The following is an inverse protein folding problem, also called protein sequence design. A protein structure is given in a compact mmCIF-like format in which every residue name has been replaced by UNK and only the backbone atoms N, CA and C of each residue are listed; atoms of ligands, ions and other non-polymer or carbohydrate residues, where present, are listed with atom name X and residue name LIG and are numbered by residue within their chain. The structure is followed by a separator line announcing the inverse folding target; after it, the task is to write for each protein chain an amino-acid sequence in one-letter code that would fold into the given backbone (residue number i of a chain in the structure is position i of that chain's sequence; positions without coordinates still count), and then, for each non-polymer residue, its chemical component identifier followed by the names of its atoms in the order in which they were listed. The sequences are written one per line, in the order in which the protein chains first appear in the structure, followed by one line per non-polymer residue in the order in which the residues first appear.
data_IF_348079719911
#
_entry.id   IF_348079719911
#
_cell.length_a   1.000
_cell.length_b   1.000
_cell.length_c   1.000
_cell.angle_alpha   90.00
_cell.angle_beta   90.00
_cell.angle_gamma   90.00
#
_symmetry.space_group_name_H-M   'P 1'
#
loop_
_entity.id
_entity.type
_entity.pdbx_description
1 polymer ?
#
# COMPACT_ATOMS: atom_id res chain seq x y z
N UNK A 1 10.32 -6.00 8.47
CA UNK A 1 10.07 -4.92 7.96
C UNK A 1 8.78 -4.22 8.43
N UNK A 2 9.38 -2.95 9.20
CA UNK A 2 8.01 -2.27 10.17
C UNK A 2 7.81 -1.02 8.76
N UNK A 3 6.26 -1.02 9.03
CA UNK A 3 5.90 0.00 8.10
C UNK A 3 4.90 1.13 8.30
N UNK A 4 5.70 2.44 8.22
CA UNK A 4 4.26 3.22 9.23
C UNK A 4 4.09 4.43 8.04
N UNK A 5 2.90 5.45 8.68
CA UNK A 5 2.67 6.20 7.68
C UNK A 5 2.22 7.40 8.81
N UNK A 6 2.40 8.41 8.42
CA UNK A 6 2.43 9.97 9.50
C UNK A 6 0.83 9.99 8.88
N UNK A 7 0.24 11.13 9.52
CA UNK A 7 -0.68 11.83 9.31
C UNK A 7 -0.54 13.21 9.96
N UNK A 8 -0.76 13.99 9.24
CA UNK A 8 -0.53 15.64 9.24
C UNK A 8 -1.61 16.34 9.51
N UNK A 9 -1.44 17.64 10.17
CA UNK A 9 -2.30 18.34 10.60
C UNK A 9 -1.81 19.77 8.86
N UNK A 10 -2.67 20.64 9.02
CA UNK A 10 -2.46 21.92 8.45
C UNK A 10 -1.20 22.41 7.96
N UNK A 11 -0.37 22.50 9.37
CA UNK A 11 0.49 23.09 9.38
C UNK A 11 1.91 22.50 9.36
N UNK A 12 1.33 20.85 8.55
CA UNK A 12 2.48 20.26 8.12
C UNK A 12 3.50 19.29 9.57
N UNK A 13 2.79 19.00 10.64
CA UNK A 13 3.13 18.62 12.02
C UNK A 13 2.52 17.49 11.72
N UNK A 14 3.44 16.03 12.31
CA UNK A 14 2.77 14.87 12.43
C UNK A 14 2.12 14.81 13.79
N UNK A 15 0.83 14.53 13.65
CA UNK A 15 -0.09 14.62 14.89
C UNK A 15 -0.20 13.16 15.39
N UNK A 16 -0.32 12.51 14.24
CA UNK A 16 -0.35 10.80 14.42
C UNK A 16 0.41 10.07 13.91
N UNK A 17 1.08 8.60 13.83
CA UNK A 17 2.17 7.40 13.34
C UNK A 17 1.31 6.28 13.82
N UNK A 18 1.21 5.86 12.84
CA UNK A 18 0.64 4.48 12.35
C UNK A 18 1.13 3.82 11.72
N UNK A 19 1.52 2.24 12.75
CA UNK A 19 2.37 1.48 12.20
C UNK A 19 1.10 0.07 11.64
N UNK A 20 1.59 -0.37 9.94
CA UNK A 20 0.86 -1.05 9.90
C UNK A 20 1.07 -2.51 10.95
N UNK A 21 0.62 -3.33 11.29
CA UNK A 21 0.15 -4.54 11.75
C UNK A 21 0.29 -6.06 10.95
N UNK A 22 1.22 -7.02 11.37
CA UNK A 22 1.69 -8.26 10.38
C UNK A 22 0.86 -8.53 9.21
N UNK A 23 1.10 -8.27 8.03
CA UNK A 23 0.61 -8.27 6.78
C UNK A 23 0.08 -10.42 6.22
N UNK A 24 -0.88 -10.68 7.34
CA UNK A 24 -1.68 -11.50 6.76
C UNK A 24 -2.69 -11.28 6.07
N UNK A 25 -2.90 -10.50 4.83
CA UNK A 25 -3.44 -10.34 3.89
C UNK A 25 -4.25 -11.67 3.60
N UNK A 26 -5.47 -11.77 3.50
CA UNK A 26 -6.21 -12.71 2.10
C UNK A 26 -5.58 -12.13 0.72
N UNK A 27 -5.36 -13.40 0.01
CA UNK A 27 -5.36 -13.82 -1.20
C UNK A 27 -5.92 -12.52 -2.26
N UNK A 28 -7.37 -12.93 -1.75
CA UNK A 28 -8.42 -11.98 -2.59
C UNK A 28 -7.69 -10.61 -2.42
N UNK A 29 -7.66 -9.85 -1.43
CA UNK A 29 -7.27 -8.43 -1.02
C UNK A 29 -6.28 -8.15 -2.03
N UNK A 30 -5.20 -9.13 -1.85
CA UNK A 30 -3.89 -8.82 -2.79
C UNK A 30 -3.83 -8.59 -4.22
N UNK A 31 -4.63 -9.48 -4.72
CA UNK A 31 -5.23 -9.61 -6.05
C UNK A 31 -6.16 -8.47 -6.42
N UNK A 32 -6.88 -7.86 -5.45
CA UNK A 32 -7.25 -6.85 -5.51
C UNK A 32 -6.28 -5.58 -5.97
N UNK A 33 -5.53 -5.25 -5.13
CA UNK A 33 -4.28 -4.54 -5.05
C UNK A 33 -3.42 -4.55 -6.44
N UNK A 34 -3.16 -5.81 -7.29
CA UNK A 34 -2.56 -6.08 -7.98
C UNK A 34 -3.22 -5.67 -9.27
N UNK A 35 -4.26 -5.82 -9.34
CA UNK A 35 -5.11 -5.70 -10.61
C UNK A 35 -5.42 -3.86 -10.78
N UNK A 36 -5.28 -3.39 -9.34
CA UNK A 36 -5.51 -1.70 -9.78
C UNK A 36 -4.07 -1.17 -10.10
N UNK A 37 -2.74 -1.75 -9.08
CA UNK A 37 -1.97 -0.53 -9.72
C UNK A 37 -1.34 -1.14 -10.55
N UNK A 38 -1.82 -2.13 -11.74
CA UNK A 38 -1.25 -2.76 -13.17
C UNK A 38 0.31 -3.06 -13.22
N UNK A 39 0.81 -3.98 -12.30
CA UNK A 39 2.01 -3.62 -11.92
C UNK A 39 3.26 -4.13 -13.17
N UNK A 40 3.03 -4.13 -13.96
CA UNK A 40 3.69 -3.78 -15.10
C UNK A 40 4.24 -2.67 -15.32
N UNK A 41 3.28 -1.21 -15.02
CA UNK A 41 3.52 0.03 -15.74
C UNK A 41 3.69 0.71 -14.37
N UNK A 42 4.18 0.78 -13.41
CA UNK A 42 4.39 1.04 -11.85
C UNK A 42 5.48 2.14 -12.14
N UNK A 43 6.30 2.14 -13.19
CA UNK A 43 7.09 3.40 -13.34
C UNK A 43 7.06 4.52 -14.17
N UNK A 44 5.60 4.94 -14.01
CA UNK A 44 5.21 6.14 -14.33
C UNK A 44 4.22 6.55 -13.55
N UNK A 45 4.64 7.49 -13.15
CA UNK A 45 4.35 8.15 -12.37
C UNK A 45 3.22 9.00 -12.36
N UNK A 46 2.62 9.01 -13.41
CA UNK A 46 1.23 9.63 -14.36
C UNK A 46 -0.02 8.61 -13.83
N UNK A 47 0.65 7.96 -14.33
CA UNK A 47 -0.55 6.24 -14.41
C UNK A 47 -1.02 6.14 -12.88
N UNK A 48 0.00 5.94 -12.24
CA UNK A 48 0.17 5.66 -10.77
C UNK A 48 -0.73 6.86 -10.01
N UNK A 49 -0.60 7.81 -10.27
CA UNK A 49 -1.62 8.84 -9.59
C UNK A 49 -3.05 9.16 -9.90
N UNK A 50 -2.60 8.21 -11.49
CA UNK A 50 -4.52 8.13 -11.53
C UNK A 50 -5.24 7.07 -11.07
N UNK A 51 -4.49 5.60 -11.24
CA UNK A 51 -4.88 4.51 -10.41
C UNK A 51 -5.02 4.79 -8.76
N UNK A 52 -4.25 5.99 -8.01
CA UNK A 52 -4.42 6.19 -6.46
C UNK A 52 -5.80 6.87 -6.53
N UNK A 53 -6.05 7.92 -7.28
CA UNK A 53 -6.95 8.59 -7.35
C UNK A 53 -8.44 7.62 -8.01
N UNK A 54 -8.51 6.87 -8.81
CA UNK A 54 -9.79 5.97 -9.46
C UNK A 54 -9.95 5.07 -9.17
N UNK A 55 -8.94 4.34 -7.55
CA UNK A 55 -9.11 3.54 -6.77
C UNK A 55 -9.04 3.61 -5.38
N UNK A 56 -9.45 4.80 -5.17
CA UNK A 56 -9.24 5.36 -3.78
C UNK A 56 -9.73 4.46 -2.76
N UNK A 57 -11.27 4.49 -2.59
CA UNK A 57 -12.02 3.76 -2.00
C UNK A 57 -11.30 2.51 -1.72
N UNK A 58 -11.11 1.69 -2.60
CA UNK A 58 -10.44 0.41 -2.48
C UNK A 58 -9.47 0.49 -1.99
N UNK A 59 -8.47 1.11 -2.35
CA UNK A 59 -7.25 1.44 -2.00
C UNK A 59 -7.42 1.32 -0.17
N UNK A 60 -7.51 2.43 0.18
CA UNK A 60 -8.01 2.58 1.23
C UNK A 60 -8.46 1.65 2.32
N UNK A 61 -9.50 0.95 1.87
CA UNK A 61 -10.17 -0.54 2.59
C UNK A 61 -9.28 -1.62 2.42
N UNK A 62 -7.91 -1.29 2.07
CA UNK A 62 -7.19 -2.47 1.73
C UNK A 62 -6.54 -2.24 3.04
N UNK A 63 -6.20 -0.81 2.87
CA UNK A 63 -4.54 -0.26 3.94
C UNK A 63 -5.09 -0.10 5.19
N UNK A 64 -6.82 0.10 5.43
CA UNK A 64 -7.04 -0.18 6.84
C UNK A 64 -7.11 -1.17 7.57
N UNK A 65 -7.19 -2.09 6.43
CA UNK A 65 -6.90 -3.76 6.92
C UNK A 65 -5.22 -3.96 7.41
N UNK A 66 -4.49 -3.43 7.10
CA UNK A 66 -2.93 -3.18 7.27
C UNK A 66 -2.46 -2.42 8.31
N UNK A 67 -3.43 -1.17 8.26
CA UNK A 67 -3.05 0.29 9.48
C UNK A 67 -4.58 0.45 10.34
N UNK A 68 -4.39 -0.89 11.23
CA UNK A 68 -5.40 -0.90 12.17
C UNK A 68 -5.96 0.23 12.89
N UNK A 69 -4.79 1.40 13.50
CA UNK A 69 -5.21 2.17 14.25
C UNK A 69 -5.62 3.53 12.73
N UNK A 70 -5.21 3.16 12.07
CA UNK A 70 -5.95 4.79 10.66
C UNK A 70 -7.38 4.45 10.79
N UNK A 71 -7.74 6.02 10.87
CA UNK A 71 -9.67 6.28 10.44
C UNK A 71 -9.86 6.70 9.36
N UNK A 72 -11.15 6.74 9.05
CA UNK A 72 -11.28 7.18 7.41
C UNK A 72 -10.83 8.90 7.16
N UNK A 73 -10.39 9.46 8.06
CA UNK A 73 -10.22 10.96 8.11
C UNK A 73 -8.53 10.70 8.16
N UNK A 74 -8.17 10.34 8.87
CA UNK A 74 -6.47 10.48 8.47
C UNK A 74 -5.93 10.34 7.24
N UNK A 75 -7.03 9.13 6.34
CA UNK A 75 -6.18 9.20 4.78
C UNK A 75 -6.26 10.59 3.73
N UNK A 76 -7.07 11.42 4.46
CA UNK A 76 -6.90 12.39 3.38
C UNK A 76 -5.91 13.14 4.03
N UNK A 77 -5.04 12.98 5.31
CA UNK A 77 -3.93 13.90 6.14
C UNK A 77 -2.50 13.40 5.77
N UNK A 78 -2.87 11.83 4.92
CA UNK A 78 -1.54 11.22 4.34
C UNK A 78 -0.53 12.16 3.30
N UNK A 79 0.90 11.43 3.28
CA UNK A 79 1.12 12.82 2.29
C UNK A 79 1.47 11.33 1.66
N UNK A 80 1.39 11.64 0.04
CA UNK A 80 1.44 10.77 -1.13
C UNK A 80 2.84 10.34 -1.38
N UNK A 81 3.72 11.15 -0.78
CA UNK A 81 5.00 10.54 -1.10
C UNK A 81 5.71 9.10 -0.16
N UNK A 82 4.32 9.29 1.08
CA UNK A 82 4.52 8.41 2.22
C UNK A 82 3.80 6.98 1.96
N UNK A 83 2.40 7.36 1.34
CA UNK A 83 1.00 6.49 0.74
C UNK A 83 1.55 5.59 -0.11
N UNK A 84 2.29 6.28 -1.36
CA UNK A 84 3.17 5.37 -2.93
C UNK A 84 4.25 3.87 -2.11
N UNK A 85 5.36 4.58 -1.15
CA UNK A 85 5.95 3.73 -0.94
C UNK A 85 5.41 2.60 0.10
N UNK A 86 4.67 3.07 0.84
CA UNK A 86 3.71 2.03 2.20
C UNK A 86 3.21 0.63 0.76
N UNK A 87 2.15 1.24 0.20
CA UNK A 87 1.47 0.67 -0.32
C UNK A 87 2.30 -0.58 -1.72
N UNK A 88 3.34 0.06 -1.92
CA UNK A 88 4.39 -1.01 -2.79
C UNK A 88 5.49 -1.95 -2.06
N UNK A 89 5.46 -1.18 -0.70
CA UNK A 89 6.13 -2.31 0.40
C UNK A 89 4.93 -3.39 0.88
N UNK A 90 3.84 -3.13 1.49
CA UNK A 90 3.09 -3.57 1.74
C UNK A 90 2.50 -5.01 0.43
N UNK A 91 2.48 -4.84 -1.08
CA UNK A 91 2.73 -5.99 -2.20
C UNK A 91 4.36 -6.51 -2.01
N UNK A 92 5.35 -5.76 -2.35
CA UNK A 92 6.26 -6.66 -2.35
C UNK A 92 6.43 -7.40 -0.83
N UNK A 93 6.30 -6.87 0.23
CA UNK A 93 6.11 -8.22 1.37
C UNK A 93 5.21 -9.13 1.60
N UNK A 94 4.16 -9.01 0.63
CA UNK A 94 2.87 -9.75 0.50
C UNK A 94 3.59 -10.93 -0.71
N UNK A 95 4.39 -10.92 -1.20
CA UNK A 95 4.95 -11.53 -2.46
C UNK A 95 6.76 -12.16 -2.45
N UNK A 96 6.88 -11.59 -0.92
CA UNK A 96 8.21 -12.02 -0.53
C UNK A 96 8.29 -13.43 -0.38
N UNK A 97 7.24 -14.34 -0.14
CA UNK A 97 7.41 -15.31 0.30
C UNK A 97 7.34 -16.27 -1.44
N UNK A 98 6.53 -15.89 -2.39
CA UNK A 98 6.11 -16.42 -3.55
C UNK A 98 7.46 -15.99 -4.58
N UNK A 99 7.90 -14.89 -4.35
CA UNK A 99 9.25 -13.85 -5.18
C UNK A 99 10.68 -15.06 -5.08
N UNK A 100 10.16 -15.57 -3.27
CA UNK A 100 11.22 -16.65 -2.79
C UNK A 100 11.08 -17.87 -3.00
N UNK A 101 10.47 -18.25 -3.83
CA UNK A 101 10.22 -19.65 -4.83
C UNK A 101 11.09 -19.77 -5.98
N UNK A 102 12.28 -20.51 -6.16
CA UNK A 102 13.21 -20.39 -6.82
C UNK A 102 12.32 -20.60 -8.08
N UNK A 103 12.41 -19.95 -9.01
CA UNK A 103 12.54 -20.16 -10.37
C UNK A 103 13.11 -21.09 -10.94
N UNK A 104 12.59 -22.42 -10.84
CA UNK A 104 13.25 -23.66 -11.32
C UNK A 104 13.12 -23.51 -12.87
N UNK A 105 14.68 -23.49 -13.53
CA UNK A 105 14.62 -22.88 -14.75
C UNK A 105 15.46 -24.46 -15.49
N UNK A 106 13.96 -25.28 -15.43
CA UNK A 106 13.34 -26.36 -16.40
C UNK A 106 11.89 -27.08 -16.52
N UNK A 107 12.02 -26.39 -17.65
CA UNK A 107 10.94 -26.71 -18.00
C UNK A 107 11.21 -26.56 -20.40
#
# INVERSE_FOLDING_TARGET
MRLEINVYDENDTIIKTCEAHTIDLEFGTIRSLMKLLNVDNVNDTGELLNIVYGAWEQLVEVLGKCFPDMEADDWEHVKLKELIPAILNILKASFADILSIPKDPKN
#
